data_IF_419633534707
#
_entry.id   IF_419633534707
#
_cell.length_a   1.000
_cell.length_b   1.000
_cell.length_c   1.000
_cell.angle_alpha   90.00
_cell.angle_beta   90.00
_cell.angle_gamma   90.00
#
_symmetry.space_group_name_H-M   'P 1'
#
loop_
_entity.id
_entity.type
_entity.pdbx_description
1 polymer ?
#
# COMPACT_ATOMS: atom_id res chain seq x y z
N UNK A 1 17.09 0.16 -11.58
CA UNK A 1 16.26 0.02 -10.61
C UNK A 1 15.19 -0.93 -9.93
N UNK A 2 14.69 -1.91 -11.46
CA UNK A 2 13.40 -3.45 -11.11
C UNK A 2 14.70 -4.48 -9.37
N UNK A 3 16.05 -4.49 -10.25
CA UNK A 3 16.72 -5.32 -9.14
C UNK A 3 16.54 -4.83 -8.35
N UNK A 4 17.06 -3.46 -7.45
CA UNK A 4 16.98 -3.02 -6.58
C UNK A 4 16.34 -2.74 -5.24
N UNK A 5 15.25 -2.49 -5.96
CA UNK A 5 14.08 -2.55 -5.20
C UNK A 5 13.49 -4.07 -4.88
N UNK A 6 13.42 -5.30 -5.63
CA UNK A 6 13.64 -6.26 -5.47
C UNK A 6 14.64 -6.87 -4.31
N UNK A 7 15.52 -6.58 -4.41
CA UNK A 7 16.44 -6.92 -3.43
C UNK A 7 16.01 -5.96 -1.94
N UNK A 8 16.06 -4.78 -2.08
CA UNK A 8 15.07 -4.13 -0.82
C UNK A 8 14.04 -4.99 0.15
N UNK A 9 13.43 -4.82 -1.01
CA UNK A 9 12.03 -6.44 -0.07
C UNK A 9 12.32 -7.28 -0.16
N UNK A 10 13.42 -7.90 -0.57
CA UNK A 10 13.87 -9.29 -0.60
C UNK A 10 12.96 -10.65 -1.73
N UNK A 11 12.54 -10.04 -2.77
CA UNK A 11 11.84 -10.65 -3.39
C UNK A 11 12.90 -11.29 -4.57
N UNK A 12 12.28 -12.13 -5.85
CA UNK A 12 13.01 -12.44 -6.77
C UNK A 12 13.35 -11.88 -7.44
N UNK A 13 12.71 -10.82 -8.63
CA UNK A 13 12.03 -9.79 -9.12
C UNK A 13 11.07 -8.92 -8.96
N UNK A 14 11.36 -7.67 -9.72
CA UNK A 14 10.21 -6.88 -9.66
C UNK A 14 9.73 -6.33 -11.38
N UNK A 15 8.87 -5.51 -11.34
CA UNK A 15 8.62 -5.28 -12.57
C UNK A 15 7.65 -3.76 -12.53
N UNK A 16 8.67 -3.16 -13.62
CA UNK A 16 8.63 -1.71 -13.12
C UNK A 16 6.96 -0.76 -13.90
N UNK A 17 6.31 -0.31 -14.22
CA UNK A 17 4.66 0.14 -14.33
C UNK A 17 5.07 2.07 -14.44
N UNK A 18 4.17 2.36 -15.57
CA UNK A 18 4.09 3.24 -15.31
C UNK A 18 3.20 4.39 -14.34
N UNK A 19 2.78 3.77 -13.86
CA UNK A 19 2.22 4.23 -12.28
C UNK A 19 1.57 3.67 -11.37
N UNK A 20 1.34 3.63 -10.13
CA UNK A 20 0.84 2.58 -9.20
C UNK A 20 -0.35 1.70 -9.68
N UNK A 21 -1.20 2.50 -10.21
CA UNK A 21 -2.27 1.79 -11.00
C UNK A 21 -2.26 0.54 -11.78
N UNK A 22 -1.12 1.56 -12.87
CA UNK A 22 -0.20 0.49 -13.71
C UNK A 22 -0.04 -1.01 -12.97
N UNK A 23 0.30 -0.99 -11.87
CA UNK A 23 1.22 -2.09 -11.31
C UNK A 23 -0.40 -2.86 -10.64
N UNK A 24 -1.19 -1.89 -10.47
CA UNK A 24 -2.21 -2.90 -9.70
C UNK A 24 -3.27 -3.49 -10.57
N UNK A 25 -3.36 -3.13 -11.65
CA UNK A 25 -3.91 -3.26 -12.72
C UNK A 25 -3.29 -4.56 -13.60
N UNK A 26 -1.76 -4.86 -13.64
CA UNK A 26 -1.00 -5.56 -14.55
C UNK A 26 -0.88 -6.77 -13.65
N UNK A 27 -0.92 -6.71 -11.83
CA UNK A 27 -1.24 -7.87 -11.03
C UNK A 27 -2.44 -8.32 -11.25
N UNK A 28 -3.57 -7.55 -10.88
CA UNK A 28 -4.32 -7.86 -11.12
C UNK A 28 -5.27 -9.03 -12.40
N UNK A 29 -4.83 -8.33 -13.51
CA UNK A 29 -5.58 -9.03 -14.71
C UNK A 29 -4.56 -9.99 -14.98
N UNK A 30 -3.39 -10.54 -14.36
CA UNK A 30 -2.09 -11.04 -14.64
C UNK A 30 -2.74 -12.80 -14.01
N UNK A 31 -3.30 -12.42 -12.66
CA UNK A 31 -3.09 -13.68 -11.70
C UNK A 31 -5.13 -14.01 -11.55
N UNK A 32 -5.71 -13.13 -11.63
CA UNK A 32 -6.99 -13.24 -11.54
C UNK A 32 -7.98 -13.01 -12.71
N UNK A 33 -9.00 -14.27 -12.97
CA UNK A 33 -9.78 -14.42 -14.47
C UNK A 33 -11.14 -14.08 -14.43
N UNK A 34 -11.71 -13.94 -15.33
CA UNK A 34 -13.33 -13.77 -15.24
C UNK A 34 -13.69 -15.04 -14.26
N UNK A 35 -14.98 -15.20 -13.55
CA UNK A 35 -15.69 -15.99 -12.71
C UNK A 35 -14.41 -16.24 -11.14
N UNK A 36 -13.35 -15.43 -11.21
CA UNK A 36 -12.45 -15.37 -9.74
C UNK A 36 -12.97 -14.30 -8.88
N UNK A 37 -12.67 -14.58 -7.68
CA UNK A 37 -13.09 -13.62 -6.40
C UNK A 37 -11.92 -12.59 -5.99
N UNK A 38 -11.99 -11.70 -5.33
CA UNK A 38 -11.01 -11.24 -4.66
C UNK A 38 -11.68 -10.88 -3.25
N UNK A 39 -10.76 -10.82 -1.97
CA UNK A 39 -11.03 -10.15 -0.97
C UNK A 39 -10.00 -8.91 -0.88
N UNK A 40 -10.59 -7.70 -0.61
CA UNK A 40 -9.95 -6.46 -0.83
C UNK A 40 -10.28 -5.52 0.74
N UNK A 41 -9.29 -5.02 1.37
CA UNK A 41 -9.12 -3.90 2.35
C UNK A 41 -10.08 -3.00 2.05
N UNK A 42 -11.28 -2.60 2.68
CA UNK A 42 -12.03 -1.42 2.04
C UNK A 42 -10.70 0.44 2.44
N UNK A 43 -9.84 -0.10 3.77
CA UNK A 43 -9.30 1.05 3.46
C UNK A 43 -7.85 1.02 2.37
N UNK A 44 -8.11 0.94 1.18
CA UNK A 44 -7.15 1.09 0.09
C UNK A 44 -7.47 2.33 -0.52
N UNK A 45 -6.05 2.98 -1.35
CA UNK A 45 -6.57 4.14 -2.56
C UNK A 45 -7.48 3.70 -3.31
N UNK A 46 -8.27 5.00 -3.22
CA UNK A 46 -9.43 5.17 -4.02
C UNK A 46 -9.80 4.83 -5.64
N UNK A 47 -8.52 5.03 -6.22
CA UNK A 47 -8.55 4.30 -7.79
C UNK A 47 -8.17 2.88 -7.80
N UNK A 48 -8.20 2.50 -6.57
CA UNK A 48 -7.40 0.91 -6.74
C UNK A 48 -9.43 0.69 -6.33
N UNK A 49 -9.86 1.16 -4.93
CA UNK A 49 -11.26 1.06 -4.67
C UNK A 49 -12.14 1.07 -6.11
N UNK A 50 -12.41 1.81 -7.10
CA UNK A 50 -12.56 1.78 -8.15
C UNK A 50 -12.22 1.21 -9.32
N UNK A 51 -11.33 0.48 -9.40
CA UNK A 51 -10.88 -0.52 -10.57
C UNK A 51 -11.11 -2.20 -10.13
N UNK A 52 -11.48 -1.57 -9.05
CA UNK A 52 -12.38 -3.23 -8.53
C UNK A 52 -13.33 -3.30 -7.96
N UNK A 53 -14.09 -2.15 -7.44
CA UNK A 53 -15.61 -2.05 -7.63
C UNK A 53 -16.50 -2.34 -8.94
N UNK A 54 -15.92 -1.33 -9.54
CA UNK A 54 -16.85 -0.58 -10.89
C UNK A 54 -16.08 -1.31 -12.48
N UNK A 55 -14.85 -1.55 -12.43
CA UNK A 55 -14.46 -1.60 -13.86
C UNK A 55 -14.11 -3.30 -13.61
N UNK A 56 -13.26 -3.99 -13.14
CA UNK A 56 -13.48 -5.19 -12.78
C UNK A 56 -14.28 -6.20 -12.73
N UNK A 57 -15.78 -5.94 -12.51
CA UNK A 57 -17.20 -6.38 -12.83
C UNK A 57 -17.41 -6.81 -14.04
N UNK A 58 -16.84 -5.83 -14.96
CA UNK A 58 -17.16 -6.18 -16.82
C UNK A 58 -16.48 -6.98 -17.23
N UNK A 59 -14.98 -7.24 -16.18
CA UNK A 59 -14.47 -8.23 -16.62
C UNK A 59 -14.60 -9.69 -16.00
N UNK A 60 -15.33 -9.57 -14.97
CA UNK A 60 -16.53 -10.54 -14.26
C UNK A 60 -15.40 -11.39 -13.49
N UNK A 61 -15.09 -10.65 -12.64
CA UNK A 61 -14.18 -10.37 -11.32
C UNK A 61 -14.63 -9.64 -10.46
N UNK A 62 -15.11 -10.40 -9.59
CA UNK A 62 -16.20 -9.74 -8.22
C UNK A 62 -14.88 -9.21 -7.12
N UNK A 63 -15.49 -8.42 -6.43
CA UNK A 63 -14.63 -7.95 -5.14
C UNK A 63 -15.65 -7.72 -4.01
N UNK A 64 -15.02 -8.47 -2.84
CA UNK A 64 -15.43 -7.59 -1.44
C UNK A 64 -15.06 -7.26 -0.45
N UNK A 65 -14.89 -6.08 -0.48
CA UNK A 65 -14.23 -4.70 0.74
C UNK A 65 -14.44 -5.43 1.61
N UNK A 66 -13.33 -5.16 2.96
CA UNK A 66 -13.66 -5.74 4.37
C UNK A 66 -12.51 -4.78 5.05
N UNK A 67 -13.42 -4.34 6.09
CA UNK A 67 -12.02 -4.20 7.37
C UNK A 67 -11.42 -5.04 7.57
N UNK A 68 -10.11 -5.23 6.99
CA UNK A 68 -8.93 -6.04 7.15
C UNK A 68 -8.75 -6.11 8.56
N UNK A 69 -8.70 -4.66 9.33
CA UNK A 69 -8.28 -4.82 10.64
C UNK A 69 -8.78 -6.11 11.36
N UNK A 70 -9.82 -5.85 10.84
CA UNK A 70 -10.65 -7.21 11.87
C UNK A 70 -10.48 -8.33 10.73
N UNK A 71 -10.05 -9.37 11.16
CA UNK A 71 -9.24 -10.67 10.69
C UNK A 71 -10.60 -11.88 10.14
N UNK A 72 -11.18 -11.71 11.03
CA UNK A 72 -12.65 -12.30 11.16
C UNK A 72 -13.45 -12.35 9.88
N UNK A 73 -13.49 -10.77 9.71
CA UNK A 73 -14.10 -10.10 8.07
C UNK A 73 -13.45 -10.57 6.84
N UNK A 74 -12.01 -10.73 7.27
CA UNK A 74 -11.10 -11.44 6.09
C UNK A 74 -11.82 -12.77 5.75
N UNK A 75 -11.73 -13.53 6.72
CA UNK A 75 -11.65 -15.14 7.06
C UNK A 75 -12.99 -15.32 6.32
N UNK A 76 -14.41 -14.24 6.75
CA UNK A 76 -15.75 -14.28 6.35
C UNK A 76 -15.89 -14.19 4.96
N UNK A 77 -15.41 -13.15 4.12
CA UNK A 77 -15.29 -12.86 2.60
C UNK A 77 -14.50 -13.70 1.82
N UNK A 78 -14.16 -14.62 2.86
CA UNK A 78 -13.77 -15.95 1.76
C UNK A 78 -14.75 -16.76 1.00
N UNK A 79 -14.76 -16.90 -0.46
CA UNK A 79 -15.63 -17.43 -1.18
C UNK A 79 -14.88 -18.68 -1.76
N UNK A 80 -15.47 -20.03 -2.49
CA UNK A 80 -15.05 -20.48 -3.23
C UNK A 80 -14.53 -20.80 -4.15
N UNK A 81 -14.69 -19.43 -4.77
CA UNK A 81 -13.78 -19.23 -6.36
C UNK A 81 -12.86 -17.60 -5.91
N UNK A 82 -12.74 -17.59 -4.47
CA UNK A 82 -11.77 -16.11 -3.82
C UNK A 82 -9.99 -16.60 -4.44
N UNK A 83 -9.55 -15.85 -5.08
CA UNK A 83 -8.07 -16.13 -5.77
C UNK A 83 -7.11 -15.24 -5.70
N UNK A 84 -7.16 -14.52 -4.86
CA UNK A 84 -6.52 -12.97 -4.11
C UNK A 84 -7.25 -12.70 -2.96
N UNK A 85 -6.51 -12.49 -1.90
CA UNK A 85 -6.30 -11.43 -1.21
C UNK A 85 -5.40 -9.88 -1.20
N UNK A 86 -6.28 -8.76 -1.15
CA UNK A 86 -5.35 -7.54 -1.46
C UNK A 86 -5.45 -6.62 -0.41
N UNK A 87 -4.52 -6.29 0.26
CA UNK A 87 -4.32 -5.50 1.78
C UNK A 87 -3.65 -4.06 1.09
N UNK A 88 -3.72 -3.30 1.73
CA UNK A 88 -3.19 -2.12 1.72
C UNK A 88 -2.70 -1.73 3.36
N UNK A 89 -1.48 -1.94 4.07
CA UNK A 89 -1.24 -1.92 4.97
C UNK A 89 -0.34 -0.45 5.26
N UNK A 90 -0.46 0.11 6.15
CA UNK A 90 -1.26 1.26 6.97
C UNK A 90 -2.66 1.25 5.75
N UNK A 91 -3.55 1.49 6.05
CA UNK A 91 -4.41 1.48 5.00
C UNK A 91 -4.80 3.13 4.73
N UNK A 92 -5.53 3.46 3.64
CA UNK A 92 -5.57 5.04 2.95
C UNK A 92 -7.28 5.25 3.47
N UNK A 93 -7.48 6.22 3.99
CA UNK A 93 -7.07 7.30 4.36
C UNK A 93 -7.12 6.76 6.34
N UNK A 94 -7.10 5.57 6.78
CA UNK A 94 -7.51 5.16 8.17
C UNK A 94 -6.37 5.02 8.92
N UNK A 95 -5.48 4.67 8.14
CA UNK A 95 -3.84 3.99 8.96
C UNK A 95 -4.47 2.97 9.50
N UNK A 96 -5.23 2.11 9.72
CA UNK A 96 -5.44 0.84 9.85
C UNK A 96 -4.16 0.18 9.48
N UNK A 97 -4.07 -0.95 10.84
CA UNK A 97 -3.32 -2.16 10.50
C UNK A 97 -3.66 -3.24 10.49
N UNK A 98 -3.46 -3.85 9.13
CA UNK A 98 -4.00 -5.40 9.11
C UNK A 98 -2.67 -6.37 9.61
N UNK A 99 -3.27 -7.17 10.68
CA UNK A 99 -2.21 -8.21 10.85
C UNK A 99 -1.48 -8.77 9.33
N UNK A 100 -0.85 -9.10 9.35
CA UNK A 100 -0.33 -9.66 7.78
C UNK A 100 -0.03 -11.12 8.05
N UNK A 101 0.50 -11.86 9.50
CA UNK A 101 0.67 -13.09 9.66
C UNK A 101 -0.36 -13.87 9.93
N UNK A 102 -1.46 -13.53 10.16
CA UNK A 102 -3.16 -13.67 10.62
C UNK A 102 -3.68 -14.07 9.21
N UNK A 103 -3.54 -12.86 7.85
CA UNK A 103 -4.02 -12.76 6.92
C UNK A 103 -3.42 -13.98 6.23
N UNK A 104 -2.05 -14.63 6.19
CA UNK A 104 -0.95 -15.34 5.46
C UNK A 104 -1.37 -16.74 5.90
N UNK A 105 -1.91 -16.85 7.02
CA UNK A 105 -2.19 -18.03 7.30
C UNK A 105 -3.54 -18.44 6.67
N UNK A 106 -4.59 -17.26 6.75
CA UNK A 106 -5.87 -17.78 5.91
C UNK A 106 -5.52 -17.70 4.66
N UNK A 107 -4.62 -17.28 4.03
CA UNK A 107 -3.95 -17.39 2.36
C UNK A 107 -3.52 -18.37 1.86
N UNK A 108 -2.67 -19.12 2.84
CA UNK A 108 -2.10 -20.29 2.72
C UNK A 108 -2.53 -21.58 2.93
N UNK A 109 -3.62 -21.66 3.86
CA UNK A 109 -4.92 -22.66 4.14
C UNK A 109 -5.80 -22.72 3.04
N UNK A 110 -5.96 -21.56 2.29
CA UNK A 110 -6.66 -22.07 0.96
C UNK A 110 -6.37 -22.08 -0.34
N UNK A 111 -5.26 -21.88 -0.51
CA UNK A 111 -4.28 -21.66 -1.48
C UNK A 111 -4.31 -19.95 -2.31
N UNK A 112 -4.75 -19.19 -1.52
CA UNK A 112 -5.20 -17.95 -2.18
C UNK A 112 -4.13 -17.35 -2.42
N UNK A 113 -3.59 -16.91 -3.35
CA UNK A 113 -2.67 -15.34 -3.30
C UNK A 113 -3.05 -14.46 -2.67
N UNK A 114 -1.61 -14.06 -1.96
CA UNK A 114 -1.69 -12.80 -0.58
C UNK A 114 -0.73 -11.85 -1.89
N UNK A 115 -1.51 -10.31 -2.12
CA UNK A 115 -0.82 -9.30 -2.60
C UNK A 115 -0.77 -7.98 -0.95
N UNK A 116 0.23 -7.22 -1.67
CA UNK A 116 0.32 -6.17 -0.05
C UNK A 116 0.42 -5.24 -0.74
N UNK A 117 0.04 -3.95 -0.81
CA UNK A 117 0.15 -2.41 -0.71
C UNK A 117 1.55 -2.07 -0.02
N UNK A 118 2.54 -1.74 -0.09
CA UNK A 118 3.81 -0.90 1.09
C UNK A 118 3.98 -0.42 0.29
N UNK A 119 3.27 0.51 0.08
CA UNK A 119 3.74 1.85 -0.37
C UNK A 119 3.71 3.03 0.63
N UNK A 120 3.20 3.19 2.07
CA UNK A 120 3.49 3.79 2.77
C UNK A 120 4.53 3.64 3.74
N UNK A 121 4.45 2.65 3.90
CA UNK A 121 5.63 1.66 4.55
C UNK A 121 7.02 2.20 3.97
N UNK A 122 7.07 1.62 2.47
CA UNK A 122 8.39 1.21 2.26
C UNK A 122 9.08 0.19 2.52
N UNK A 123 10.28 -0.36 1.69
CA UNK A 123 10.91 -1.61 2.38
C UNK A 123 11.92 -1.28 3.43
N UNK A 124 12.11 -0.36 3.59
CA UNK A 124 12.85 0.36 4.88
C UNK A 124 11.96 -0.16 6.52
N UNK A 125 10.61 0.32 6.22
CA UNK A 125 9.93 0.01 7.63
C UNK A 125 9.16 -1.05 7.66
N UNK A 126 8.83 -2.00 6.42
CA UNK A 126 7.46 -3.64 6.32
C UNK A 126 8.18 -3.63 5.43
N UNK A 127 8.50 -5.26 5.94
CA UNK A 127 8.56 -6.32 4.51
C UNK A 127 7.82 -7.66 4.77
N UNK A 128 7.00 -7.26 3.18
CA UNK A 128 5.69 -8.12 3.69
C UNK A 128 6.36 -9.59 3.17
N UNK A 129 7.25 -9.79 2.48
CA UNK A 129 7.37 -11.03 1.60
C UNK A 129 7.95 -12.13 3.57
N UNK A 130 8.53 -11.33 4.79
CA UNK A 130 8.62 -11.75 5.57
C UNK A 130 7.19 -12.61 6.32
N UNK A 131 6.16 -11.80 5.97
CA UNK A 131 4.46 -12.20 6.69
C UNK A 131 4.22 -12.97 5.41
N UNK A 132 4.84 -14.05 4.16
CA UNK A 132 3.99 -14.52 3.58
C UNK A 132 3.53 -14.29 2.12
N UNK A 133 3.82 -13.18 1.94
CA UNK A 133 3.12 -12.43 0.42
C UNK A 133 3.96 -13.06 -0.66
N UNK A 134 2.74 -13.45 -1.79
CA UNK A 134 3.24 -13.77 -2.66
C UNK A 134 3.54 -12.59 -3.79
N UNK A 135 2.81 -11.31 -3.52
CA UNK A 135 2.90 -10.03 -4.45
C UNK A 135 3.45 -8.62 -3.50
N UNK A 136 4.49 -7.87 -3.32
CA UNK A 136 4.31 -6.43 -3.29
C UNK A 136 3.88 -5.23 -4.06
N UNK A 137 3.11 -4.60 -3.80
CA UNK A 137 3.17 -3.31 -4.90
C UNK A 137 3.33 -1.95 -3.92
N UNK A 138 3.98 -1.16 -4.98
CA UNK A 138 4.17 0.15 -4.70
C UNK A 138 4.30 1.02 -5.26
N UNK A 139 3.68 2.64 -5.27
CA UNK A 139 3.35 3.46 -6.06
C UNK A 139 4.59 4.09 -5.80
N UNK A 140 5.53 4.26 -6.83
CA UNK A 140 7.10 4.54 -6.43
C UNK A 140 6.65 6.48 -6.63
N UNK A 141 5.74 7.09 -7.27
CA UNK A 141 5.25 8.07 -7.25
C UNK A 141 5.61 8.70 -5.67
N UNK A 142 5.56 7.72 -4.68
CA UNK A 142 5.38 8.12 -3.03
C UNK A 142 7.05 8.42 -3.05
N UNK A 143 7.38 7.42 -1.74
CA UNK A 143 8.58 7.66 -0.88
C UNK A 143 9.76 6.71 -1.65
N UNK A 144 9.85 5.69 -2.45
CA UNK A 144 10.69 5.12 -3.33
C UNK A 144 11.13 6.35 -4.38
N UNK A 145 10.89 6.89 -5.09
CA UNK A 145 11.21 8.20 -5.34
C UNK A 145 11.39 9.30 -4.61
N UNK A 146 10.60 9.87 -3.63
CA UNK A 146 10.16 10.78 -2.97
C UNK A 146 11.07 12.37 -3.36
N UNK A 147 10.66 12.44 -4.16
CA UNK A 147 11.11 13.94 -4.66
C UNK A 147 9.48 14.84 -5.77
N UNK A 148 8.99 14.07 -4.94
CA UNK A 148 7.29 14.55 -6.30
C UNK A 148 7.75 14.72 -7.93
N UNK A 149 8.63 14.71 -8.83
CA UNK A 149 9.18 14.57 -9.63
C UNK A 149 8.77 13.53 -10.81
N UNK A 150 7.87 12.33 -10.48
CA UNK A 150 7.83 10.68 -10.99
C UNK A 150 6.46 10.78 -11.00
N UNK A 151 6.05 9.88 -11.43
CA UNK A 151 4.28 8.91 -11.73
C UNK A 151 4.81 7.85 -12.14
N UNK A 152 5.03 6.58 -11.37
CA UNK A 152 5.51 5.50 -11.38
C UNK A 152 4.70 4.04 -10.19
N UNK A 153 4.97 2.72 -10.77
CA UNK A 153 4.69 1.68 -10.35
C UNK A 153 5.71 0.50 -9.91
N UNK A 154 5.66 -0.25 -9.12
CA UNK A 154 6.04 -1.36 -9.55
C UNK A 154 5.33 -2.72 -9.21
N UNK A 155 5.86 -3.87 -9.17
CA UNK A 155 5.30 -5.39 -9.11
C UNK A 155 6.51 -5.68 -8.34
N UNK A 156 7.06 -6.07 -7.02
CA UNK A 156 7.87 -7.11 -6.57
C UNK A 156 7.22 -8.75 -6.22
N UNK A 157 7.94 -9.89 -7.23
CA UNK A 157 7.37 -11.15 -6.49
C UNK A 157 8.18 -12.04 -6.43
N UNK A 158 7.44 -12.93 -5.21
CA UNK A 158 8.25 -14.29 -4.89
C UNK A 158 9.11 -15.00 -5.36
N UNK A 159 8.55 -15.17 -6.30
CA UNK A 159 8.99 -16.47 -7.65
C UNK A 159 9.61 -15.97 -8.74
N UNK A 160 9.79 -17.12 -9.69
CA UNK A 160 10.36 -17.00 -10.66
C UNK A 160 8.99 -17.13 -12.09
N UNK A 161 8.18 -18.15 -11.59
CA UNK A 161 6.62 -18.20 -12.58
C UNK A 161 5.93 -17.11 -12.24
N UNK A 162 5.70 -16.28 -11.30
CA UNK A 162 4.75 -14.92 -10.89
C UNK A 162 5.53 -13.68 -11.71
N UNK A 163 7.09 -13.63 -11.25
CA UNK A 163 7.53 -13.33 -12.50
C UNK A 163 7.48 -12.94 -14.02
N UNK A 164 7.32 -14.54 -14.84
CA UNK A 164 7.37 -14.60 -15.99
C UNK A 164 6.06 -14.48 -16.51
N UNK A 165 4.84 -14.82 -16.00
CA UNK A 165 3.29 -14.51 -15.97
C UNK A 165 3.44 -12.56 -15.92
N UNK A 166 3.97 -12.15 -15.12
CA UNK A 166 3.61 -10.43 -14.64
C UNK A 166 4.47 -9.48 -15.47
N UNK A 167 5.93 -10.22 -16.22
CA UNK A 167 6.14 -9.41 -16.59
C UNK A 167 5.95 -9.70 -18.49
N UNK A 168 5.22 -10.94 -18.67
CA UNK A 168 4.24 -11.16 -19.87
C UNK A 168 2.97 -9.84 -20.29
N UNK A 169 2.59 -9.84 -18.93
CA UNK A 169 1.46 -9.52 -19.06
C UNK A 169 1.61 -7.47 -18.80
N UNK A 170 2.73 -7.56 -18.62
CA UNK A 170 3.20 -6.04 -18.60
C UNK A 170 3.59 -5.49 -20.07
N UNK A 171 3.96 -6.62 -20.58
CA UNK A 171 4.84 -6.38 -22.09
C UNK A 171 3.14 -5.99 -23.03
N UNK A 172 2.50 -6.89 -22.94
CA UNK A 172 1.32 -7.17 -23.59
C UNK A 172 0.15 -5.41 -22.71
N UNK A 173 0.01 -5.70 -21.82
CA UNK A 173 -1.23 -3.86 -21.44
C UNK A 173 -0.07 -3.06 -21.91
N UNK A 174 0.94 -2.54 -22.16
CA UNK A 174 2.08 -1.37 -22.16
C UNK A 174 1.93 -0.70 -20.89
N UNK A 175 1.52 -1.04 -19.90
CA UNK A 175 1.79 0.19 -18.94
C UNK A 175 3.34 -0.10 -18.40
N UNK A 176 4.41 0.10 -19.25
CA UNK A 176 5.99 -0.21 -18.53
C UNK A 176 6.22 1.46 -18.34
N UNK A 177 7.36 1.77 -17.35
CA UNK A 177 8.15 2.15 -17.02
C UNK A 177 8.50 3.26 -18.35
N UNK A 178 8.96 4.21 -18.51
CA UNK A 178 9.60 5.09 -19.62
C UNK A 178 11.03 5.18 -18.85
N UNK A 179 12.10 5.14 -19.53
CA UNK A 179 13.67 5.50 -19.01
C UNK A 179 13.88 6.25 -18.24
N UNK A 180 13.31 7.44 -18.62
CA UNK A 180 13.96 9.17 -17.88
C UNK A 180 13.46 8.78 -16.46
N UNK A 181 11.86 8.38 -15.82
CA UNK A 181 11.15 7.94 -14.84
C UNK A 181 12.23 6.90 -13.75
N UNK A 182 12.34 6.22 -14.77
CA UNK A 182 13.50 5.14 -13.96
C UNK A 182 14.63 5.57 -13.54
N UNK A 183 15.06 6.13 -14.24
CA UNK A 183 16.43 6.85 -13.91
C UNK A 183 16.31 7.64 -12.23
N UNK A 184 14.86 8.46 -12.72
CA UNK A 184 14.99 9.43 -11.65
C UNK A 184 14.61 8.74 -10.12
N UNK A 185 13.71 7.20 -10.12
CA UNK A 185 13.20 6.45 -9.24
C UNK A 185 14.72 6.06 -8.77
N UNK A 186 15.64 5.26 -9.86
CA UNK A 186 16.93 4.47 -9.05
C UNK A 186 17.71 5.56 -8.57
N UNK A 187 17.58 7.19 -8.80
CA UNK A 187 18.36 8.15 -8.46
C UNK A 187 17.83 8.41 -6.91
N UNK A 188 15.91 8.33 -6.67
CA UNK A 188 15.77 8.59 -5.36
C UNK A 188 15.62 7.35 -4.35
N UNK A 189 16.05 6.30 -4.54
CA UNK A 189 16.55 4.88 -4.05
C UNK A 189 17.87 5.45 -3.14
N UNK A 190 18.79 5.93 -3.31
CA UNK A 190 19.70 6.24 -3.00
C UNK A 190 19.19 7.01 -1.70
N UNK A 191 18.59 7.17 -1.38
CA UNK A 191 18.53 7.99 -0.62
C UNK A 191 17.26 7.83 0.60
N UNK A 192 17.04 6.64 0.16
CA UNK A 192 15.28 6.09 0.66
C UNK A 192 15.57 6.24 2.44
N UNK A 193 16.62 5.58 2.76
CA UNK A 193 16.08 5.00 4.39
C UNK A 193 16.81 6.26 5.11
N UNK A 194 17.47 7.56 4.54
CA UNK A 194 17.60 8.68 5.50
C UNK A 194 16.48 9.41 5.41
N UNK A 195 15.52 9.46 4.44
CA UNK A 195 14.19 10.40 4.39
C UNK A 195 12.97 10.19 4.66
N UNK A 196 13.19 8.48 4.80
CA UNK A 196 11.87 7.58 4.99
C UNK A 196 12.24 7.80 6.94
N UNK A 197 13.23 7.72 7.50
CA UNK A 197 13.48 7.88 8.81
C UNK A 197 13.59 9.08 9.26
N UNK A 198 13.66 10.15 8.70
CA UNK A 198 13.69 11.28 9.24
C UNK A 198 12.67 12.37 9.00
N UNK A 199 11.28 11.15 7.82
CA UNK A 199 10.34 11.74 7.72
C UNK A 199 9.48 11.28 8.79
N UNK A 200 9.59 10.09 9.36
CA UNK A 200 9.02 8.88 10.77
C UNK A 200 9.44 10.26 11.53
N UNK A 201 10.36 10.20 12.29
CA UNK A 201 10.64 11.22 13.05
C UNK A 201 10.28 12.71 13.59
N UNK A 202 10.07 13.40 12.12
CA UNK A 202 8.99 13.99 11.86
C UNK A 202 7.72 14.17 12.66
N UNK A 203 6.86 13.16 11.65
CA UNK A 203 5.76 12.70 12.09
C UNK A 203 5.51 12.93 13.19
N UNK A 204 6.23 11.77 14.02
CA UNK A 204 5.71 11.22 15.52
C UNK A 204 5.94 12.59 16.15
N UNK A 205 7.06 13.55 16.01
CA UNK A 205 6.78 14.74 16.98
C UNK A 205 5.37 15.95 16.70
N UNK A 206 5.08 15.51 15.53
CA UNK A 206 4.06 16.52 14.55
C UNK A 206 2.66 15.42 15.54
N UNK A 207 2.58 14.34 15.08
CA UNK A 207 1.22 13.34 15.87
C UNK A 207 1.53 13.84 17.46
N UNK A 208 2.29 13.99 18.12
CA UNK A 208 2.33 14.14 19.37
C UNK A 208 1.74 15.31 20.15
N UNK A 209 2.44 16.58 19.29
CA UNK A 209 1.79 17.90 19.19
C UNK A 209 0.28 18.11 18.74
N UNK A 210 0.14 16.71 17.84
CA UNK A 210 -1.30 17.11 17.98
C UNK A 210 -2.53 16.53 18.24
N UNK A 211 -1.83 15.40 18.68
CA UNK A 211 -2.58 14.26 20.17
C UNK A 211 -3.68 15.24 21.09
N UNK A 212 -2.52 16.51 21.50
CA UNK A 212 -2.83 17.24 22.46
C UNK A 212 -3.61 18.40 22.12
N UNK A 213 -3.38 18.98 20.92
CA UNK A 213 -4.44 19.79 20.46
C UNK A 213 -5.69 20.42 20.66
N UNK A 214 -6.20 21.65 20.79
CA UNK A 214 -7.68 21.82 21.10
C UNK A 214 -8.24 21.75 20.31
N UNK A 215 -7.96 22.00 19.24
CA UNK A 215 -8.63 22.16 17.71
C UNK A 215 -9.32 20.41 17.07
N UNK A 216 -8.24 19.52 17.57
CA UNK A 216 -8.00 18.09 17.03
C UNK A 216 -9.17 16.84 17.56
N UNK A 217 -10.09 16.72 17.14
CA UNK A 217 -10.92 15.69 17.74
C UNK A 217 -10.61 13.67 17.49
N UNK A 218 -10.01 14.07 16.81
CA UNK A 218 -9.28 12.31 16.15
C UNK A 218 -7.92 12.67 15.63
N UNK A 219 -7.07 11.77 16.20
CA UNK A 219 -5.91 10.93 15.30
C UNK A 219 -5.71 10.23 15.40
N UNK A 220 -5.06 9.69 13.96
CA UNK A 220 -4.72 7.96 14.05
C UNK A 220 -3.26 8.16 13.24
N UNK A 221 -2.58 7.60 14.04
CA UNK A 221 -0.88 7.58 13.73
C UNK A 221 -0.96 6.20 14.43
N UNK A 222 0.24 5.52 13.67
CA UNK A 222 0.28 3.65 14.15
C UNK A 222 1.92 4.12 15.56
N UNK A 223 2.35 5.37 15.54
CA UNK A 223 3.16 5.88 16.59
C UNK A 223 3.01 6.39 18.07
N UNK A 224 1.60 6.48 17.99
CA UNK A 224 0.88 6.96 19.14
C UNK A 224 0.55 5.56 19.86
N UNK A 225 0.58 6.03 20.96
CA UNK A 225 0.09 4.52 22.18
C UNK A 225 -1.39 4.75 22.20
N UNK A 226 -2.05 5.69 21.73
CA UNK A 226 -3.38 6.08 21.61
C UNK A 226 -3.87 5.18 20.38
N UNK A 227 -3.27 4.59 19.14
CA UNK A 227 -3.31 4.07 18.19
C UNK A 227 -4.06 2.44 18.64
N UNK A 228 -5.36 2.26 17.99
CA UNK A 228 -5.54 0.96 18.16
C UNK A 228 -5.14 -0.47 18.34
N UNK A 229 -4.59 -0.32 16.91
CA UNK A 229 -3.21 -1.11 16.40
C UNK A 229 -1.81 -0.86 16.85
N UNK A 230 -1.48 0.07 17.92
CA UNK A 230 0.04 0.13 18.12
C UNK A 230 0.28 -1.06 18.69
N UNK A 231 0.23 -1.97 19.47
CA UNK A 231 1.50 -3.28 19.27
C UNK A 231 1.58 -3.88 18.36
N UNK A 232 0.49 -4.67 17.40
CA UNK A 232 0.55 -4.59 16.46
C UNK A 232 1.63 -3.83 15.05
N UNK A 233 1.51 -3.12 15.10
CA UNK A 233 2.21 -2.21 14.45
C UNK A 233 3.85 -2.14 15.31
N UNK A 234 4.08 -2.30 16.00
CA UNK A 234 5.50 -2.40 16.90
C UNK A 234 6.30 -3.78 16.71
N UNK A 235 5.18 -4.85 16.64
CA UNK A 235 5.52 -6.22 16.20
C UNK A 235 5.71 -6.07 14.67
N UNK A 236 5.25 -5.96 13.80
CA UNK A 236 5.14 -5.90 12.50
C UNK A 236 5.94 -5.06 11.57
N UNK A 237 6.21 -3.65 11.94
CA UNK A 237 6.74 -3.13 11.30
C UNK A 237 7.81 -2.36 12.02
N UNK A 238 8.84 -1.93 11.21
CA UNK A 238 10.48 -1.57 12.02
C UNK A 238 10.05 0.39 12.78
N UNK A 239 8.81 0.54 12.32
CA UNK A 239 8.50 1.83 12.36
C UNK A 239 7.23 2.01 12.17
N UNK A 240 6.43 3.55 12.66
CA UNK A 240 5.43 4.37 12.21
C UNK A 240 5.42 5.08 11.15
N UNK A 241 5.83 4.76 10.42
CA UNK A 241 5.53 5.42 8.91
C UNK A 241 5.75 7.12 9.20
N UNK A 242 5.20 7.53 8.06
CA UNK A 242 5.12 9.16 8.10
C UNK A 242 3.91 9.85 7.75
N UNK A 243 2.71 8.90 7.80
CA UNK A 243 0.92 9.35 7.13
C UNK A 243 0.47 9.41 8.71
N UNK A 244 0.16 10.88 8.65
CA UNK A 244 -0.88 11.17 9.65
C UNK A 244 -2.25 11.34 9.55
N UNK A 245 -3.24 10.95 9.94
CA UNK A 245 -4.86 11.11 9.55
C UNK A 245 -5.63 12.17 10.59
N UNK A 246 -5.84 13.20 10.03
CA UNK A 246 -6.68 14.01 11.50
C UNK A 246 -8.21 14.19 11.48
N UNK A 247 -8.80 14.49 12.32
CA UNK A 247 -10.37 14.70 12.16
C UNK A 247 -10.24 16.02 12.89
N UNK A 248 -10.82 17.32 12.89
CA UNK A 248 -10.80 18.20 13.17
C UNK A 248 -12.34 18.76 13.68
N UNK A 249 -11.61 19.27 14.82
CA UNK A 249 -13.33 20.11 15.23
C UNK A 249 -13.81 21.38 14.81
N UNK A 250 -15.10 20.93 14.17
CA UNK A 250 -15.65 21.89 12.77
C UNK A 250 -15.79 21.18 11.62
N UNK A 251 -15.72 19.73 11.97
CA UNK A 251 -15.91 18.92 10.06
C UNK A 251 -15.09 19.74 9.29
N UNK A 252 -15.56 19.42 8.25
CA UNK A 252 -15.48 19.82 6.88
C UNK A 252 -14.71 21.52 6.40
N UNK A 253 -15.84 22.22 6.90
CA UNK A 253 -15.05 23.82 7.48
C UNK A 253 -13.81 24.04 8.07
N UNK A 254 -13.77 23.28 9.25
CA UNK A 254 -12.31 23.34 9.32
C UNK A 254 -11.44 22.61 8.62
N UNK A 255 -11.55 21.73 7.92
CA UNK A 255 -10.61 20.84 6.92
C UNK A 255 -10.30 21.88 6.13
N UNK A 256 -11.59 22.69 5.08
CA UNK A 256 -10.95 23.11 4.09
C UNK A 256 -10.47 24.39 4.51
N UNK A 257 -10.38 24.92 5.99
CA UNK A 257 -9.59 26.41 6.21
C UNK A 257 -7.90 26.11 6.44
N UNK A 258 -8.32 24.29 7.06
CA UNK A 258 -6.78 24.01 7.13
C UNK A 258 -5.70 24.22 6.12
N UNK A 259 -6.65 23.37 5.03
CA UNK A 259 -6.39 22.87 3.71
C UNK A 259 -5.69 24.84 2.75
N UNK A 260 -6.90 25.27 2.58
CA UNK A 260 -6.08 26.83 2.00
C UNK A 260 -5.21 27.67 3.08
N UNK A 261 -4.90 27.31 4.52
CA UNK A 261 -3.88 28.46 4.93
C UNK A 261 -2.58 27.42 5.06
N UNK A 262 -2.26 26.22 5.04
CA UNK A 262 -0.89 25.35 5.14
C UNK A 262 0.01 26.01 4.21
N UNK A 263 1.65 26.37 4.43
CA UNK A 263 2.08 26.44 3.41
C UNK A 263 3.22 25.90 3.62
N UNK A 264 3.50 25.03 4.13
CA UNK A 264 4.45 23.86 4.13
C UNK A 264 4.26 22.84 3.03
N UNK A 265 3.30 22.39 3.75
CA UNK A 265 2.31 20.93 3.28
C UNK A 265 1.63 21.67 2.12
N UNK A 266 1.47 20.63 0.96
CA UNK A 266 0.71 21.56 -0.22
C UNK A 266 -0.60 20.06 0.01
N UNK A 267 -1.35 20.33 -0.86
CA UNK A 267 -2.59 19.68 -1.48
C UNK A 267 -2.45 18.83 -2.40
N UNK A 268 -2.14 17.48 -2.36
CA UNK A 268 -2.08 16.36 -3.38
C UNK A 268 -2.77 15.39 -3.49
#
# INVERSE_FOLDING_TARGET
MEEAIAELEGGYKAIGCASGMAAVHTLIAGMVKSGDHIVCSESVYGATSVLLSTIMPEFGVETTFVDSSEIEQVKNAIKPNTRMIYIETPGNPTLAITDLAAVEKIAKEKGIYFAIDNTFMSPILQKPFEFGADFIIHSMTKYLNGHADVVAGIIVVKTPEHYAILRKMSNHFGGVIDPFNSFLVHRGLKTLSLRVLRQQENAQKIAEFLENHPKIDNIQFPGLPSHPQYELAKRQQKGSGSMISIELKGGYEAGTKLMDNVKLFQLA
#
